data_IF_213853991955
#
_entry.id   IF_213853991955
#
_cell.length_a   1.000
_cell.length_b   1.000
_cell.length_c   1.000
_cell.angle_alpha   90.00
_cell.angle_beta   90.00
_cell.angle_gamma   90.00
#
_symmetry.space_group_name_H-M   'P 1'
#
loop_
_entity.id
_entity.type
_entity.pdbx_description
1 polymer ?
#
# COMPACT_ATOMS: atom_id res chain seq x y z
N UNK A 1 -4.63 27.07 1.44
CA UNK A 1 -4.00 26.86 2.76
C UNK A 1 -3.40 27.44 3.35
N UNK A 2 -2.57 27.19 4.82
CA UNK A 2 -2.02 28.24 5.62
C UNK A 2 -0.41 28.32 5.64
N UNK A 3 -0.11 29.32 5.25
CA UNK A 3 1.10 29.69 5.23
C UNK A 3 2.27 29.99 6.35
N UNK A 4 1.80 30.26 7.39
CA UNK A 4 2.19 30.35 8.49
C UNK A 4 2.61 29.07 9.23
N UNK A 5 1.64 27.45 9.30
CA UNK A 5 2.53 26.51 9.34
C UNK A 5 3.53 25.93 8.33
N UNK A 6 3.17 26.17 7.18
CA UNK A 6 3.79 25.85 6.08
C UNK A 6 5.35 26.31 6.21
N UNK A 7 5.81 27.59 6.74
CA UNK A 7 7.05 28.07 7.18
C UNK A 7 7.77 27.87 8.49
N UNK A 8 6.69 27.34 9.30
CA UNK A 8 7.07 27.19 10.42
C UNK A 8 7.29 26.02 10.79
N UNK A 9 6.81 25.06 9.99
CA UNK A 9 7.11 23.31 9.85
C UNK A 9 8.14 23.23 8.72
N UNK A 10 8.98 24.35 7.59
CA UNK A 10 9.72 24.29 7.00
C UNK A 10 10.98 24.80 7.83
N UNK A 11 11.27 25.81 8.70
CA UNK A 11 11.78 26.25 9.87
C UNK A 11 11.93 25.10 10.69
N UNK A 12 11.46 24.06 10.95
CA UNK A 12 11.79 23.11 12.13
C UNK A 12 12.36 21.80 11.55
N UNK A 13 12.16 21.79 10.30
CA UNK A 13 12.58 20.56 9.50
C UNK A 13 13.89 21.06 8.81
N UNK A 14 14.35 22.54 8.75
CA UNK A 14 15.70 22.88 8.53
C UNK A 14 16.76 22.71 9.86
N UNK A 15 16.18 22.90 11.02
CA UNK A 15 16.60 23.20 12.39
C UNK A 15 16.70 21.27 13.01
N UNK A 16 16.25 20.27 12.55
CA UNK A 16 16.93 18.88 12.53
C UNK A 16 18.22 18.38 11.89
N UNK A 17 18.61 19.71 10.96
CA UNK A 17 20.24 19.35 10.40
C UNK A 17 20.01 17.70 9.34
N UNK A 18 19.16 17.42 9.20
CA UNK A 18 19.17 16.10 8.45
C UNK A 18 19.59 16.23 6.97
N UNK A 19 20.26 15.17 6.37
CA UNK A 19 21.17 15.42 5.41
C UNK A 19 19.89 14.43 4.35
N UNK A 20 18.50 14.76 4.26
CA UNK A 20 17.79 14.51 3.66
C UNK A 20 16.68 15.49 2.49
N UNK A 21 16.50 14.79 0.94
CA UNK A 21 15.93 15.35 0.60
C UNK A 21 14.65 15.99 0.60
N UNK A 22 13.58 17.19 1.28
CA UNK A 22 12.54 17.75 1.21
C UNK A 22 11.74 17.78 0.24
N UNK A 23 10.19 17.68 0.01
CA UNK A 23 9.37 17.62 -1.72
C UNK A 23 8.66 18.60 -0.69
N UNK A 24 8.42 19.88 -1.51
CA UNK A 24 7.06 20.35 -0.87
C UNK A 24 6.14 20.74 -1.84
N UNK A 25 4.64 20.12 -1.38
CA UNK A 25 3.60 20.32 -2.33
C UNK A 25 2.36 20.78 -1.58
N UNK A 26 2.56 22.13 -1.50
CA UNK A 26 1.42 22.80 -0.13
C UNK A 26 1.00 23.86 -1.18
N UNK A 27 0.90 25.03 -0.40
CA UNK A 27 0.30 26.52 -0.97
C UNK A 27 1.70 26.95 -1.71
N UNK A 28 1.09 27.56 -3.01
CA UNK A 28 1.85 27.87 -3.80
C UNK A 28 2.68 29.30 -3.37
N UNK A 29 1.75 30.05 -2.46
CA UNK A 29 1.69 31.53 -2.09
C UNK A 29 2.80 31.70 -1.02
N UNK A 30 3.98 30.29 -0.79
CA UNK A 30 4.64 30.22 0.30
C UNK A 30 5.86 29.26 -0.34
N UNK A 31 5.64 28.57 -1.50
CA UNK A 31 6.73 28.09 -1.99
C UNK A 31 8.21 27.97 -2.00
N UNK A 32 8.08 30.01 -2.57
CA UNK A 32 9.28 30.47 -2.75
C UNK A 32 10.10 30.47 -1.64
N UNK A 33 9.39 31.11 -0.52
CA UNK A 33 9.96 31.16 0.60
C UNK A 33 9.95 29.91 1.61
N UNK A 34 9.37 28.51 1.10
CA UNK A 34 9.63 27.33 2.16
C UNK A 34 11.02 27.04 1.47
N UNK A 35 11.10 27.36 -0.04
CA UNK A 35 12.12 26.87 -0.32
C UNK A 35 13.56 27.39 -0.23
N UNK A 36 13.43 28.93 0.22
CA UNK A 36 14.49 29.39 0.78
C UNK A 36 15.11 29.07 1.81
N UNK A 37 14.27 28.95 2.64
CA UNK A 37 14.58 28.44 4.37
C UNK A 37 15.55 27.51 4.65
N UNK A 38 14.70 26.51 3.69
CA UNK A 38 15.50 25.09 3.50
C UNK A 38 16.42 25.11 2.81
N UNK A 39 17.16 25.69 1.89
CA UNK A 39 18.26 25.77 0.66
C UNK A 39 19.32 26.84 1.41
N UNK A 40 18.68 27.23 2.45
CA UNK A 40 20.00 28.23 3.24
C UNK A 40 20.31 27.00 4.14
N UNK A 41 20.21 25.98 4.86
CA UNK A 41 20.75 25.13 5.27
C UNK A 41 21.44 24.04 4.55
N UNK A 42 21.55 23.75 3.25
CA UNK A 42 22.00 23.21 1.71
C UNK A 42 20.81 22.13 1.61
N UNK A 43 19.39 21.69 2.62
CA UNK A 43 19.02 20.75 2.31
C UNK A 43 18.07 20.83 0.37
N UNK A 44 17.98 19.88 0.19
CA UNK A 44 17.43 19.81 -1.32
C UNK A 44 16.28 19.96 -1.42
N UNK A 45 15.59 20.42 -2.18
CA UNK A 45 14.15 20.68 -2.27
C UNK A 45 13.51 20.71 -3.35
N UNK A 46 12.60 20.03 -3.32
CA UNK A 46 11.72 19.96 -4.96
C UNK A 46 10.22 20.63 -4.51
N UNK A 47 10.16 21.46 -5.22
CA UNK A 47 8.90 22.15 -5.37
C UNK A 47 7.71 21.35 -6.14
N UNK A 48 6.87 21.04 -5.79
CA UNK A 48 5.49 20.63 -6.75
C UNK A 48 3.72 21.01 -6.47
N UNK A 49 2.68 20.63 -7.43
CA UNK A 49 1.78 21.14 -7.36
C UNK A 49 1.30 20.49 -5.87
N UNK A 50 0.24 21.96 -5.53
CA UNK A 50 -0.32 21.35 -3.82
C UNK A 50 -1.35 20.10 -4.55
N UNK A 51 -1.29 19.44 -3.16
CA UNK A 51 -2.00 17.42 -3.20
C UNK A 51 -3.43 18.15 -2.88
N UNK A 52 -3.77 19.13 -1.95
CA UNK A 52 -4.92 19.87 -2.00
C UNK A 52 -5.17 21.39 -2.50
N UNK A 53 -5.27 21.00 -3.99
CA UNK A 53 -5.56 22.35 -4.88
C UNK A 53 -6.49 23.02 -4.45
N UNK A 54 -7.68 22.22 -3.87
CA UNK A 54 -9.21 22.87 -3.51
C UNK A 54 -9.73 22.22 -1.91
N UNK A 55 -10.85 22.73 -1.69
CA UNK A 55 -11.38 21.92 -0.56
C UNK A 55 -12.25 20.54 -1.43
N UNK A 56 -12.50 19.64 -1.46
CA UNK A 56 -12.56 18.40 -1.69
C UNK A 56 -11.76 18.07 -3.00
N UNK A 57 -10.60 18.43 -3.41
CA UNK A 57 -9.69 17.78 -4.35
C UNK A 57 -8.34 17.68 -4.15
N UNK A 58 -8.18 16.13 -4.42
CA UNK A 58 -6.99 15.58 -4.07
C UNK A 58 -6.01 15.36 -5.89
N UNK A 59 -5.06 15.70 -5.57
CA UNK A 59 -3.80 15.99 -6.65
C UNK A 59 -2.38 15.20 -6.20
N UNK A 60 -2.82 14.06 -5.97
CA UNK A 60 -1.66 13.16 -6.05
C UNK A 60 -0.31 12.59 -6.72
N UNK A 61 -0.76 13.02 -8.08
CA UNK A 61 0.20 12.52 -9.31
C UNK A 61 1.35 13.45 -9.34
N UNK A 62 1.19 14.54 -9.19
CA UNK A 62 2.54 15.72 -9.18
C UNK A 62 3.96 15.11 -8.31
N UNK A 63 3.02 14.87 -7.08
CA UNK A 63 3.78 14.89 -5.80
C UNK A 63 4.69 12.94 -6.10
N UNK A 64 3.53 12.05 -6.21
CA UNK A 64 4.34 10.56 -6.73
C UNK A 64 5.58 10.50 -7.29
N UNK A 65 5.26 11.62 -8.77
CA UNK A 65 6.33 11.60 -9.93
C UNK A 65 7.44 11.94 -9.33
N UNK A 66 7.36 13.22 -8.36
CA UNK A 66 8.90 13.53 -7.69
C UNK A 66 9.39 12.59 -6.59
N UNK A 67 8.56 11.86 -5.60
CA UNK A 67 9.18 11.25 -4.90
C UNK A 67 9.44 9.69 -5.67
N UNK A 68 8.64 9.23 -6.82
CA UNK A 68 9.68 8.17 -7.11
C UNK A 68 11.26 8.90 -8.24
N UNK A 69 11.06 9.92 -8.43
CA UNK A 69 12.49 10.70 -8.75
C UNK A 69 13.32 10.46 -7.66
N UNK A 70 12.99 11.24 -6.92
CA UNK A 70 13.99 11.51 -5.40
C UNK A 70 15.00 10.13 -4.75
N UNK A 71 13.55 9.28 -4.86
CA UNK A 71 13.89 7.55 -4.80
C UNK A 71 14.97 6.82 -5.66
N UNK A 72 14.70 7.19 -7.20
CA UNK A 72 15.65 6.96 -8.15
C UNK A 72 17.42 7.36 -8.15
N UNK A 73 17.10 9.39 -8.01
CA UNK A 73 18.54 9.66 -7.68
C UNK A 73 19.16 8.92 -6.39
N UNK A 74 18.82 8.58 -5.46
CA UNK A 74 19.46 8.40 -3.91
C UNK A 74 19.49 6.80 -4.03
N UNK A 75 18.63 5.86 -4.68
CA UNK A 75 18.96 4.72 -4.61
C UNK A 75 20.43 3.71 -5.23
N UNK A 76 20.54 4.49 -6.17
CA UNK A 76 21.81 4.40 -6.89
C UNK A 76 23.32 4.22 -5.41
N UNK A 77 23.13 4.93 -4.42
CA UNK A 77 23.98 4.99 -3.44
C UNK A 77 24.07 3.81 -2.54
N UNK A 78 23.21 2.62 -2.91
CA UNK A 78 22.57 1.61 -2.04
C UNK A 78 23.66 0.36 -2.58
N UNK A 79 24.24 -0.77 -1.56
CA UNK A 79 24.83 -1.26 -2.29
C UNK A 79 24.71 -2.19 -3.20
N UNK A 80 25.47 -2.21 -4.51
CA UNK A 80 24.75 -2.73 -5.58
C UNK A 80 24.15 -2.30 -7.00
N UNK A 81 24.00 -1.06 -6.38
CA UNK A 81 22.64 -0.18 -7.18
C UNK A 81 23.49 0.59 -8.12
N UNK A 82 24.47 0.93 -8.23
CA UNK A 82 25.51 1.68 -9.12
C UNK A 82 25.86 0.13 -10.38
N UNK A 83 26.07 -0.88 -10.29
CA UNK A 83 26.02 -2.04 -11.26
C UNK A 83 24.77 -2.18 -11.92
N UNK A 84 23.69 -2.25 -11.09
CA UNK A 84 21.86 -2.45 -11.83
C UNK A 84 21.97 -0.90 -12.21
N UNK A 85 22.43 0.11 -12.29
CA UNK A 85 22.19 1.39 -13.33
C UNK A 85 23.16 1.15 -14.18
N UNK A 86 24.35 0.70 -14.85
CA UNK A 86 24.99 0.90 -15.59
C UNK A 86 24.66 -0.23 -16.68
N UNK A 87 23.70 -1.10 -16.45
CA UNK A 87 23.04 -1.95 -17.21
C UNK A 87 22.07 -1.58 -17.43
N UNK A 88 20.66 -0.64 -16.79
CA UNK A 88 19.58 -0.53 -17.19
C UNK A 88 19.26 0.93 -18.00
N UNK A 89 18.87 0.68 -19.17
CA UNK A 89 18.72 1.94 -20.14
C UNK A 89 17.08 2.17 -19.99
N UNK A 90 16.52 2.56 -19.10
CA UNK A 90 15.09 3.00 -18.44
C UNK A 90 15.41 3.69 -16.93
N UNK A 91 13.52 3.99 -16.34
CA UNK A 91 13.79 3.92 -15.17
C UNK A 91 13.97 2.92 -14.14
N UNK A 92 14.11 2.96 -12.69
CA UNK A 92 14.35 2.30 -12.08
C UNK A 92 13.01 2.17 -11.03
N UNK A 93 11.94 1.43 -11.49
CA UNK A 93 10.50 1.09 -10.90
C UNK A 93 10.68 0.65 -9.54
N UNK A 94 10.17 1.32 -7.96
CA UNK A 94 10.55 0.01 -7.02
C UNK A 94 9.43 -0.99 -7.23
N UNK A 95 9.54 -2.00 -6.51
CA UNK A 95 8.34 -3.24 -6.52
C UNK A 95 7.26 -2.92 -6.38
N UNK A 96 6.77 -1.94 -5.46
CA UNK A 96 5.43 -1.71 -4.89
C UNK A 96 4.82 -0.58 -6.16
N UNK A 97 5.84 0.73 -6.29
CA UNK A 97 5.15 1.34 -7.97
C UNK A 97 4.80 0.11 -9.14
N UNK A 98 5.57 -0.81 -9.08
CA UNK A 98 5.43 -2.03 -10.23
C UNK A 98 3.97 -2.90 -10.16
N UNK A 99 3.63 -3.27 -9.02
CA UNK A 99 2.42 -4.13 -8.51
C UNK A 99 1.60 -2.65 -8.32
N UNK A 100 1.60 -1.31 -7.91
CA UNK A 100 0.71 -0.45 -8.57
C UNK A 100 0.35 -0.13 -10.25
N UNK A 101 1.33 -0.66 -11.14
CA UNK A 101 0.92 -0.53 -12.38
C UNK A 101 0.27 -1.75 -13.05
N UNK A 102 1.03 -2.76 -12.68
CA UNK A 102 0.01 -4.38 -12.94
C UNK A 102 -1.42 -3.84 -12.44
N UNK A 103 -1.97 -2.99 -10.98
CA UNK A 103 -3.08 -3.17 -10.13
C UNK A 103 -4.36 -2.42 -11.45
N UNK A 104 -3.44 -0.91 -11.77
CA UNK A 104 -3.74 -0.41 -13.12
C UNK A 104 -4.12 -0.76 -14.14
N UNK A 105 -3.39 -1.73 -14.78
CA UNK A 105 -3.55 -2.93 -16.10
C UNK A 105 -5.08 -3.74 -15.21
N UNK A 106 -5.08 -4.33 -14.36
CA UNK A 106 -6.17 -5.05 -13.77
C UNK A 106 -7.12 -3.88 -13.88
N UNK A 107 -7.25 -3.11 -13.37
CA UNK A 107 -8.20 -1.73 -13.11
C UNK A 107 -9.39 -1.87 -14.64
N UNK A 108 -7.79 -1.36 -15.34
CA UNK A 108 -8.73 -1.47 -17.12
C UNK A 108 -9.38 -2.29 -17.52
N UNK A 109 -8.92 -3.74 -17.52
CA UNK A 109 -9.79 -4.97 -17.80
C UNK A 109 -10.86 -5.75 -17.42
N UNK A 110 -10.34 -5.36 -16.05
CA UNK A 110 -11.62 -6.37 -15.03
C UNK A 110 -12.27 -5.82 -14.18
N UNK A 111 -12.30 -4.58 -13.99
CA UNK A 111 -12.58 -3.41 -12.90
C UNK A 111 -12.35 -3.59 -11.67
N UNK A 112 -13.38 -2.90 -10.54
CA UNK A 112 -12.40 -2.45 -9.32
C UNK A 112 -11.87 -3.51 -9.02
N UNK A 113 -10.67 -3.38 -8.22
CA UNK A 113 -9.42 -4.19 -7.85
C UNK A 113 -8.85 -3.95 -6.79
N UNK A 114 -7.95 -4.94 -5.62
CA UNK A 114 -7.86 -5.00 -4.77
C UNK A 114 -6.28 -5.59 -4.67
N UNK A 115 -5.22 -5.83 -4.86
CA UNK A 115 -3.65 -6.28 -4.89
C UNK A 115 -3.49 -6.45 -3.32
N UNK A 116 -3.46 -7.12 -2.95
CA UNK A 116 -2.62 -7.94 -1.25
C UNK A 116 -0.83 -8.26 -1.90
N UNK A 117 -0.42 -7.23 -1.63
CA UNK A 117 1.07 -8.56 -1.63
C UNK A 117 1.80 -8.56 -0.07
N UNK A 118 2.21 -9.50 0.21
CA UNK A 118 2.33 -9.89 1.54
C UNK A 118 3.86 -10.54 1.34
N UNK A 119 4.59 -9.75 1.73
CA UNK A 119 6.07 -9.87 1.97
C UNK A 119 6.32 -10.06 3.13
N UNK A 120 8.02 -10.57 3.04
CA UNK A 120 8.88 -10.72 4.16
C UNK A 120 8.66 -10.06 5.13
N UNK A 121 9.03 -8.76 4.78
CA UNK A 121 9.03 -7.38 5.74
C UNK A 121 7.85 -6.48 5.84
N UNK A 122 7.25 -6.74 5.19
CA UNK A 122 6.15 -5.52 4.73
C UNK A 122 4.91 -6.34 4.21
N UNK A 123 3.54 -6.13 4.52
CA UNK A 123 2.30 -6.06 3.75
C UNK A 123 1.56 -4.71 2.80
N UNK A 124 1.54 -4.94 1.52
CA UNK A 124 1.17 -3.52 0.74
C UNK A 124 -0.28 -3.81 1.12
N UNK A 125 -1.05 -2.85 0.09
CA UNK A 125 -1.89 -3.23 -0.15
C UNK A 125 -2.26 -1.65 -0.98
N UNK A 126 -2.95 -2.77 -2.55
CA UNK A 126 -2.96 -1.24 -3.93
C UNK A 126 -4.35 -1.68 -4.25
N UNK A 127 -5.12 -0.51 -3.88
CA UNK A 127 -6.70 -0.77 -4.82
C UNK A 127 -6.88 0.01 -5.70
N UNK A 128 -7.31 -0.04 -6.77
CA UNK A 128 -7.90 0.69 -7.75
C UNK A 128 -9.24 0.67 -8.01
N UNK A 129 -10.12 1.64 -7.59
CA UNK A 129 -11.72 1.94 -7.32
C UNK A 129 -11.96 3.59 -7.32
N UNK A 130 -12.75 3.54 -7.67
CA UNK A 130 -13.85 5.28 -7.77
C UNK A 130 -14.39 5.08 -5.96
N UNK A 131 -14.90 4.01 -5.76
CA UNK A 131 -15.59 3.79 -4.65
C UNK A 131 -17.02 3.60 -5.72
N UNK A 132 -18.11 3.48 -4.59
CA UNK A 132 -19.62 3.18 -4.74
C UNK A 132 -20.23 5.01 -4.66
N UNK A 133 -21.34 5.42 -5.35
CA UNK A 133 -21.77 6.63 -5.73
C UNK A 133 -22.21 6.52 -4.50
N UNK A 134 -23.24 5.73 -3.17
CA UNK A 134 -23.64 6.14 -2.03
C UNK A 134 -22.36 6.56 -0.91
N UNK A 135 -21.56 5.77 -1.04
CA UNK A 135 -20.19 6.57 -0.28
C UNK A 135 -19.92 7.49 -0.56
N UNK A 136 -19.37 8.22 -1.85
CA UNK A 136 -18.92 9.32 -1.91
C UNK A 136 -19.83 10.57 -1.91
N UNK A 137 -21.59 10.42 -1.95
CA UNK A 137 -22.50 11.78 -1.32
C UNK A 137 -21.71 11.72 0.25
N UNK A 138 -21.00 10.61 1.23
CA UNK A 138 -21.19 10.69 2.55
C UNK A 138 -20.20 10.90 3.32
N UNK A 139 -18.75 11.12 2.07
CA UNK A 139 -17.90 11.12 1.91
C UNK A 139 -17.11 12.20 2.48
N UNK A 140 -16.21 12.57 3.57
CA UNK A 140 -15.62 14.07 4.14
C UNK A 140 -14.43 14.04 3.66
N UNK A 141 -13.70 13.15 3.06
CA UNK A 141 -12.24 12.95 2.67
C UNK A 141 -12.20 12.31 1.06
N UNK A 142 -11.53 13.47 0.47
CA UNK A 142 -11.07 12.74 -1.00
C UNK A 142 -10.62 11.51 -1.06
N UNK A 143 -10.36 10.47 -1.61
CA UNK A 143 -9.47 9.51 -1.75
C UNK A 143 -8.99 9.33 -3.57
N UNK A 144 -7.81 8.73 -3.65
CA UNK A 144 -7.39 8.94 -4.86
C UNK A 144 -8.03 7.41 -5.36
N UNK A 145 -8.29 7.31 -6.89
CA UNK A 145 -8.30 5.84 -7.66
C UNK A 145 -7.77 4.78 -7.35
N UNK A 146 -6.76 5.28 -7.70
CA UNK A 146 -5.69 3.87 -7.11
C UNK A 146 -5.11 4.40 -6.05
N UNK A 147 -4.55 3.67 -5.16
CA UNK A 147 -4.37 3.97 -3.61
C UNK A 147 -3.27 3.06 -3.39
N UNK A 148 -2.01 3.18 -2.49
CA UNK A 148 -1.36 2.27 -1.97
C UNK A 148 -1.08 3.02 0.14
N UNK A 149 -1.10 1.91 0.48
CA UNK A 149 -0.57 1.38 1.93
C UNK A 149 0.47 0.69 1.80
N UNK A 150 1.19 1.19 2.99
CA UNK A 150 2.05 -0.28 3.53
C UNK A 150 2.27 -0.47 5.19
N UNK A 151 1.92 -1.81 5.22
CA UNK A 151 2.22 -1.87 6.50
C UNK A 151 3.54 -2.12 7.10
N UNK A 152 4.87 -1.55 7.28
CA UNK A 152 5.91 -1.61 7.74
C UNK A 152 6.10 -2.87 8.71
N UNK A 153 5.12 -2.55 9.77
CA UNK A 153 5.24 -4.07 10.83
C UNK A 153 4.51 -5.15 10.56
N UNK A 154 4.11 -5.14 9.10
CA UNK A 154 3.74 -6.88 9.14
C UNK A 154 4.10 -7.33 7.84
N UNK A 155 5.13 -7.82 8.17
CA UNK A 155 6.25 -9.13 7.60
C UNK A 155 5.96 -10.53 8.02
N UNK A 156 5.80 -11.83 7.22
CA UNK A 156 5.57 -12.71 7.78
C UNK A 156 7.23 -13.39 8.09
N UNK A 157 8.03 -12.84 7.72
CA UNK A 157 9.68 -12.93 8.21
C UNK A 157 10.59 -12.36 9.37
N UNK A 158 11.06 -11.13 8.27
CA UNK A 158 11.61 -10.19 9.24
C UNK A 158 11.08 -9.94 10.25
N UNK A 159 9.82 -9.13 10.01
CA UNK A 159 8.79 -8.41 10.86
C UNK A 159 7.78 -9.53 11.82
N UNK A 160 8.02 -10.56 11.89
CA UNK A 160 7.18 -12.04 11.93
C UNK A 160 6.48 -11.37 13.39
N UNK A 161 7.33 -11.02 14.20
CA UNK A 161 7.31 -11.03 15.75
C UNK A 161 6.19 -9.83 16.17
N UNK A 162 6.41 -8.95 15.83
CA UNK A 162 5.15 -7.79 15.54
C UNK A 162 3.66 -8.28 15.35
N UNK A 163 3.75 -9.46 14.13
CA UNK A 163 2.42 -9.70 14.43
C UNK A 163 2.21 -10.75 15.28
N UNK A 164 2.77 -11.53 16.04
CA UNK A 164 2.81 -12.18 17.11
C UNK A 164 2.31 -11.47 18.45
N UNK A 165 3.23 -10.70 18.63
CA UNK A 165 2.56 -9.30 19.77
C UNK A 165 1.56 -8.75 19.23
N UNK A 166 1.22 -8.77 18.45
CA UNK A 166 -0.33 -8.21 17.82
C UNK A 166 -1.52 -8.59 17.84
N UNK A 167 -1.48 -10.42 17.96
CA UNK A 167 -2.16 -11.64 18.17
C UNK A 167 -1.92 -11.64 20.18
N UNK A 168 -0.87 -11.40 19.93
CA UNK A 168 -0.72 -12.15 21.69
C UNK A 168 -0.03 -13.55 21.60
N UNK A 169 0.99 -13.46 22.17
CA UNK A 169 1.55 -14.83 22.40
C UNK A 169 0.54 -15.99 22.78
N UNK A 170 -0.05 -15.59 24.20
CA UNK A 170 -1.34 -16.44 24.82
C UNK A 170 -2.19 -16.64 23.79
N UNK A 171 -2.44 -16.42 22.89
CA UNK A 171 -3.26 -16.78 21.86
C UNK A 171 -3.15 -17.66 21.05
N UNK A 172 -1.34 -17.17 20.53
CA UNK A 172 -0.96 -17.70 19.26
C UNK A 172 -0.68 -19.06 20.31
N UNK A 173 -0.08 -19.15 21.32
CA UNK A 173 0.06 -20.86 22.06
C UNK A 173 -0.99 -21.85 22.19
N UNK A 174 -2.60 -20.97 22.08
CA UNK A 174 -3.62 -22.07 21.77
C UNK A 174 -3.28 -22.84 20.96
N UNK A 175 -3.37 -22.32 19.52
CA UNK A 175 -3.39 -23.02 18.12
C UNK A 175 -1.73 -23.30 17.49
N UNK A 176 -0.87 -22.81 18.38
CA UNK A 176 0.97 -23.41 17.99
C UNK A 176 1.75 -23.62 19.50
N UNK A 177 1.47 -24.48 19.68
CA UNK A 177 1.95 -24.70 20.98
C UNK A 177 3.37 -24.80 21.16
N UNK A 178 4.13 -25.07 20.25
CA UNK A 178 5.59 -24.73 19.47
C UNK A 178 5.78 -23.72 18.57
N UNK A 179 4.86 -22.13 19.30
CA UNK A 179 5.26 -21.28 18.23
C UNK A 179 6.37 -20.50 18.91
N UNK A 180 6.84 -20.66 20.32
CA UNK A 180 8.34 -20.22 20.76
C UNK A 180 9.59 -20.77 19.79
N UNK A 181 9.65 -22.23 19.65
CA UNK A 181 9.97 -22.63 18.78
C UNK A 181 10.28 -22.42 17.42
N UNK A 182 8.99 -21.92 16.45
CA UNK A 182 8.80 -21.65 15.51
C UNK A 182 9.51 -20.01 15.02
N UNK A 183 9.21 -19.46 16.06
CA UNK A 183 9.66 -17.93 16.00
C UNK A 183 11.42 -17.88 16.12
N UNK A 184 11.73 -18.45 17.15
CA UNK A 184 13.15 -18.87 17.14
C UNK A 184 13.84 -19.76 15.82
N UNK A 185 13.25 -20.40 15.19
CA UNK A 185 13.50 -20.85 13.90
C UNK A 185 13.07 -20.18 12.52
N UNK A 186 12.55 -18.92 12.67
CA UNK A 186 11.79 -18.88 11.83
C UNK A 186 13.06 -18.91 9.98
N UNK A 187 12.07 -18.87 9.17
CA UNK A 187 12.95 -19.72 7.71
C UNK A 187 12.70 -17.96 6.44
N UNK A 188 12.95 -18.03 5.90
CA UNK A 188 12.24 -17.01 4.76
C UNK A 188 11.60 -17.80 4.07
N UNK A 189 11.50 -19.14 3.98
CA UNK A 189 10.56 -20.24 3.49
C UNK A 189 10.67 -21.21 3.73
N UNK A 190 9.58 -21.52 4.39
CA UNK A 190 8.93 -22.91 5.07
C UNK A 190 9.04 -23.77 4.64
N UNK A 191 9.54 -24.80 5.14
CA UNK A 191 9.48 -26.15 4.55
C UNK A 191 8.98 -27.85 5.20
N UNK A 192 8.35 -27.51 6.61
CA UNK A 192 7.48 -28.63 7.17
C UNK A 192 6.27 -27.84 6.84
N UNK A 193 5.48 -28.77 7.05
CA UNK A 193 4.01 -28.50 7.09
C UNK A 193 3.75 -27.64 8.18
N UNK A 194 4.26 -28.13 9.56
CA UNK A 194 3.76 -26.96 10.56
C UNK A 194 4.23 -25.88 10.58
N UNK A 195 5.54 -25.95 9.70
CA UNK A 195 5.77 -23.88 9.61
C UNK A 195 4.94 -23.61 8.58
N UNK A 196 4.48 -24.22 7.26
CA UNK A 196 3.54 -23.42 6.22
C UNK A 196 2.61 -23.08 7.32
N UNK A 197 1.70 -23.96 8.06
CA UNK A 197 0.37 -23.75 9.39
C UNK A 197 1.00 -22.28 9.98
N UNK A 198 1.67 -22.26 10.44
CA UNK A 198 1.85 -21.42 11.19
C UNK A 198 2.13 -19.85 10.40
N UNK A 199 2.75 -19.93 9.52
CA UNK A 199 2.94 -18.79 8.14
C UNK A 199 1.43 -18.66 7.87
N UNK A 200 1.12 -18.66 7.43
CA UNK A 200 -0.65 -19.29 6.77
C UNK A 200 -1.58 -18.48 8.09
N UNK A 201 -0.99 -18.96 9.24
CA UNK A 201 -1.91 -18.24 10.18
C UNK A 201 -1.01 -16.68 10.82
N UNK A 202 -0.13 -16.24 10.62
CA UNK A 202 0.08 -14.90 10.88
C UNK A 202 -0.16 -14.03 9.45
N UNK A 203 0.21 -14.69 8.25
CA UNK A 203 -0.30 -14.41 7.13
C UNK A 203 -2.06 -13.89 6.84
N UNK A 204 -3.10 -14.55 7.78
CA UNK A 204 -4.46 -13.81 7.71
C UNK A 204 -4.30 -12.92 8.58
N UNK A 205 -3.22 -12.78 9.58
CA UNK A 205 -3.57 -11.74 10.38
C UNK A 205 -3.33 -10.71 10.01
N UNK A 206 -2.13 -10.49 8.98
CA UNK A 206 -1.14 -9.30 8.50
C UNK A 206 -2.48 -8.88 7.12
N UNK A 207 -2.73 -10.00 6.66
CA UNK A 207 -4.11 -9.56 5.51
C UNK A 207 -4.98 -8.72 6.36
N UNK A 208 -5.76 -9.29 7.15
CA UNK A 208 -6.78 -8.61 7.65
C UNK A 208 -6.48 -7.29 8.80
N UNK A 209 -5.41 -7.51 9.22
CA UNK A 209 -4.78 -5.84 9.23
C UNK A 209 -4.59 -5.07 8.66
N UNK A 210 -3.90 -5.18 7.53
CA UNK A 210 -3.65 -4.11 6.58
C UNK A 210 -5.07 -4.00 5.72
N UNK A 211 -5.93 -4.24 5.39
CA UNK A 211 -6.93 -4.39 4.88
C UNK A 211 -7.81 -3.17 5.74
N UNK A 212 -7.95 -3.91 7.26
CA UNK A 212 -8.63 -2.88 8.23
C UNK A 212 -7.73 -1.20 8.00
N UNK A 213 -6.81 -1.30 7.77
CA UNK A 213 -5.86 0.25 7.69
C UNK A 213 -5.75 0.77 6.52
N UNK A 214 -6.48 0.07 6.10
CA UNK A 214 -6.31 0.38 4.08
C UNK A 214 -7.61 0.90 4.28
N UNK A 215 -8.91 0.62 4.43
CA UNK A 215 -10.13 0.85 4.21
C UNK A 215 -10.61 1.90 4.69
N UNK A 216 -11.53 2.36 4.42
CA UNK A 216 -12.23 3.70 5.09
C UNK A 216 -13.52 3.16 6.27
N UNK A 217 -14.19 3.99 7.26
CA UNK A 217 -14.74 3.61 7.81
C UNK A 217 -16.05 4.49 7.87
N UNK A 218 -17.40 4.09 8.04
CA UNK A 218 -18.34 5.31 8.71
C UNK A 218 -18.67 5.39 9.99
N UNK A 219 -18.52 6.87 9.91
CA UNK A 219 -18.44 7.62 11.55
C UNK A 219 -19.69 8.08 11.60
N UNK A 220 -20.16 8.55 12.75
CA UNK A 220 -21.20 9.47 13.18
C UNK A 220 -20.63 11.01 13.83
N UNK A 221 -21.07 11.52 13.34
CA UNK A 221 -21.15 12.92 14.06
C UNK A 221 -22.38 13.64 14.25
N UNK A 222 -22.38 14.01 16.00
CA UNK A 222 -23.65 14.47 16.56
C UNK A 222 -23.34 16.17 16.38
N UNK A 223 -24.61 16.67 15.68
CA UNK A 223 -24.90 18.14 15.37
C UNK A 223 -25.59 18.55 16.15
N UNK A 224 -26.24 19.56 15.97
CA UNK A 224 -27.35 20.74 16.52
C UNK A 224 -28.83 20.02 15.77
N UNK A 225 -28.61 19.18 14.89
CA UNK A 225 -29.60 18.80 13.87
C UNK A 225 -29.86 17.23 14.07
N UNK A 226 -29.05 16.57 15.06
CA UNK A 226 -28.67 14.83 14.90
C UNK A 226 -27.63 14.03 14.25
N UNK A 227 -27.78 12.66 14.30
CA UNK A 227 -26.88 12.11 14.18
C UNK A 227 -26.67 11.87 12.36
N UNK A 228 -25.73 12.60 12.12
CA UNK A 228 -25.12 12.26 10.67
C UNK A 228 -24.49 10.78 10.28
N UNK A 229 -24.30 9.94 9.46
CA UNK A 229 -23.72 9.30 8.96
C UNK A 229 -22.66 9.93 7.79
N UNK A 230 -21.11 9.68 7.98
CA UNK A 230 -20.16 10.13 7.25
C UNK A 230 -19.28 9.12 6.87
N UNK A 231 -18.85 8.87 5.19
CA UNK A 231 -17.45 7.74 5.34
C UNK A 231 -16.35 8.91 5.25
N UNK A 232 -14.91 8.00 6.01
CA UNK A 232 -13.84 8.37 6.07
C UNK A 232 -13.00 7.71 5.41
N UNK A 233 -12.21 7.58 4.53
CA UNK A 233 -11.19 7.09 4.17
C UNK A 233 -11.38 6.41 3.09
N UNK A 234 -10.89 5.19 2.28
CA UNK A 234 -10.71 4.39 0.87
C UNK A 234 -12.17 3.76 0.92
N UNK A 235 -13.08 4.27 0.20
CA UNK A 235 -14.30 2.98 0.01
C UNK A 235 -13.70 1.81 -0.90
N UNK A 236 -13.69 0.28 -0.40
CA UNK A 236 -13.34 -0.79 -1.15
C UNK A 236 -15.00 -0.99 -1.21
N UNK A 237 -15.83 -0.89 -1.42
CA UNK A 237 -17.51 -1.54 -1.64
C UNK A 237 -17.90 -1.78 -2.79
N UNK A 238 -17.33 -1.41 -3.49
CA UNK A 238 -17.25 -1.56 -5.11
C UNK A 238 -16.14 -2.94 -5.42
N UNK A 239 -15.32 -3.31 -5.34
CA UNK A 239 -14.46 -4.27 -5.41
C UNK A 239 -15.21 -5.05 -5.90
N UNK A 240 -14.83 -5.75 -6.54
CA UNK A 240 -15.38 -7.27 -7.74
C UNK A 240 -13.73 -8.24 -7.25
N UNK A 241 -12.64 -7.99 -7.35
CA UNK A 241 -11.41 -8.98 -7.26
C UNK A 241 -10.83 -8.51 -6.09
N UNK A 242 -10.34 -9.59 -5.79
CA UNK A 242 -8.94 -9.23 -4.51
C UNK A 242 -7.89 -10.21 -5.24
N UNK A 243 -7.04 -9.64 -5.40
CA UNK A 243 -5.46 -9.97 -6.03
C UNK A 243 -4.67 -10.68 -4.13
N UNK A 244 -3.47 -11.53 -4.97
CA UNK A 244 -2.71 -12.12 -3.91
C UNK A 244 -2.41 -12.20 -4.73
N UNK A 245 -0.44 -11.43 -4.02
CA UNK A 245 0.67 -11.53 -4.57
C UNK A 245 1.74 -11.83 -3.84
N UNK A 246 3.11 -11.83 -3.90
CA UNK A 246 3.74 -12.12 -2.19
C UNK A 246 4.28 -13.34 -2.11
N UNK A 247 5.16 -13.66 -1.81
CA UNK A 247 5.81 -14.86 -1.54
C UNK A 247 4.85 -15.93 -0.83
N UNK A 248 4.14 -15.33 0.48
CA UNK A 248 3.08 -15.99 1.02
C UNK A 248 2.09 -16.14 0.41
N UNK A 249 1.04 -15.15 0.07
CA UNK A 249 -0.10 -15.70 -0.85
C UNK A 249 -0.04 -16.10 -2.58
N UNK A 250 1.64 -16.66 -2.91
CA UNK A 250 1.51 -17.22 -3.92
C UNK A 250 1.93 -18.40 -3.76
N UNK A 251 2.57 -19.06 -2.87
CA UNK A 251 3.23 -20.25 -2.47
C UNK A 251 2.43 -20.83 -1.37
N UNK A 252 1.79 -20.90 -0.49
CA UNK A 252 1.11 -21.21 0.70
C UNK A 252 -0.11 -21.80 -0.11
N UNK A 253 -0.48 -23.16 1.33
CA UNK A 253 -1.66 -23.45 0.50
C UNK A 253 -3.55 -22.68 0.51
N UNK A 254 -3.26 -22.47 1.81
CA UNK A 254 -4.01 -21.68 2.07
C UNK A 254 -4.66 -19.98 2.04
N UNK A 255 -3.71 -19.71 1.01
CA UNK A 255 -4.02 -18.40 0.06
C UNK A 255 -4.85 -17.73 -0.23
N UNK A 256 -5.82 -18.95 -0.91
CA UNK A 256 -7.58 -18.13 -1.36
C UNK A 256 -8.26 -18.05 -0.53
N UNK A 257 -8.15 -19.19 0.71
CA UNK A 257 -9.04 -18.78 1.71
C UNK A 257 -8.55 -17.56 2.96
N UNK A 258 -7.70 -17.42 2.99
CA UNK A 258 -7.20 -15.86 4.01
C UNK A 258 -7.78 -14.71 2.76
N UNK A 259 -7.56 -14.84 1.91
CA UNK A 259 -8.58 -13.48 0.80
C UNK A 259 -9.75 -13.76 0.91
N UNK A 260 -10.26 -15.08 0.94
CA UNK A 260 -11.79 -15.25 0.73
C UNK A 260 -12.40 -14.55 1.90
N UNK A 261 -11.69 -14.29 3.30
CA UNK A 261 -12.12 -14.37 4.75
C UNK A 261 -11.83 -12.78 4.75
N UNK A 262 -11.50 -11.82 3.80
CA UNK A 262 -11.57 -10.38 3.64
C UNK A 262 -12.57 -9.25 4.55
N UNK A 263 -14.03 -9.82 3.38
CA UNK A 263 -15.61 -9.38 3.32
C UNK A 263 -16.00 -9.62 4.85
N UNK A 264 -15.39 -10.86 5.31
CA UNK A 264 -16.24 -11.50 6.76
C UNK A 264 -15.28 -10.92 7.63
N UNK A 265 -14.39 -10.31 7.72
CA UNK A 265 -13.23 -9.62 8.73
C UNK A 265 -14.35 -8.05 9.00
N UNK A 266 -15.73 -7.70 8.65
CA UNK A 266 -16.13 -6.62 8.84
C UNK A 266 -17.13 -6.72 9.98
N UNK A 267 -17.19 -7.39 11.00
CA UNK A 267 -17.71 -7.71 12.14
C UNK A 267 -18.57 -6.63 12.67
N UNK A 268 -18.27 -5.39 12.87
CA UNK A 268 -18.92 -4.24 13.09
C UNK A 268 -19.75 -3.65 12.06
N UNK A 269 -19.97 -3.94 10.63
CA UNK A 269 -20.21 -3.49 9.75
C UNK A 269 -19.81 -2.00 9.74
N UNK A 270 -18.96 -1.07 10.06
CA UNK A 270 -18.45 -0.17 9.90
C UNK A 270 -17.21 0.44 8.79
N UNK A 271 -16.73 -0.59 8.48
CA UNK A 271 -15.32 -0.93 7.64
C UNK A 271 -16.48 -0.67 6.18
N UNK A 272 -15.19 0.02 5.30
CA UNK A 272 -15.75 0.04 4.35
C UNK A 272 -15.15 -1.02 3.37
N UNK A 273 -15.40 -1.84 3.73
CA UNK A 273 -14.88 -3.30 2.82
C UNK A 273 -15.63 -3.81 1.60
N UNK A 274 -14.72 -4.71 0.85
CA UNK A 274 -15.59 -5.88 0.09
C UNK A 274 -16.44 -6.11 0.53
N UNK A 275 -17.84 -6.12 -0.53
CA UNK A 275 -18.88 -7.30 -0.15
C UNK A 275 -18.52 -8.81 -0.55
N UNK A 276 -19.26 -9.56 0.20
CA UNK A 276 -19.38 -11.46 -0.21
C UNK A 276 -18.95 -11.73 -1.21
N UNK A 277 -19.31 -11.48 -2.09
CA UNK A 277 -19.63 -11.88 -3.54
C UNK A 277 -18.22 -11.39 -4.69
N UNK A 278 -16.96 -10.95 -3.99
CA UNK A 278 -15.95 -10.77 -4.80
C UNK A 278 -15.27 -12.16 -5.03
N UNK A 279 -14.69 -12.38 -6.31
CA UNK A 279 -13.66 -12.92 -6.92
C UNK A 279 -12.25 -13.10 -6.28
N UNK A 280 -11.36 -13.70 -5.71
CA UNK A 280 -10.26 -14.24 -5.62
C UNK A 280 -9.75 -15.29 -6.66
N UNK A 281 -8.44 -14.06 -6.91
CA UNK A 281 -7.34 -14.34 -7.84
C UNK A 281 -6.03 -14.43 -7.28
N UNK A 282 -5.13 -15.32 -7.72
CA UNK A 282 -3.75 -15.75 -7.43
C UNK A 282 -2.32 -14.96 -8.43
N UNK A 283 -1.31 -14.15 -8.25
CA UNK A 283 -0.28 -14.75 -8.69
C UNK A 283 0.34 -15.74 -9.32
N UNK A 284 0.05 -16.60 -9.90
CA UNK A 284 0.56 -18.13 -9.64
C UNK A 284 2.10 -18.01 -10.04
N UNK A 285 2.18 -17.07 -11.08
CA UNK A 285 3.57 -17.27 -11.54
C UNK A 285 4.28 -16.01 -10.58
N UNK A 286 4.05 -15.36 -9.39
CA UNK A 286 4.63 -14.61 -9.07
C UNK A 286 5.56 -13.27 -9.79
N UNK A 287 4.78 -12.76 -10.63
CA UNK A 287 5.41 -12.00 -11.67
C UNK A 287 4.81 -10.41 -11.67
N UNK A 288 3.73 -10.09 -10.54
CA UNK A 288 2.89 -8.44 -10.77
C UNK A 288 4.49 -7.57 -11.09
N UNK A 289 4.94 -7.44 -10.18
CA UNK A 289 5.96 -6.75 -10.01
C UNK A 289 7.10 -6.34 -11.89
N UNK A 290 7.13 -7.64 -11.46
CA UNK A 290 7.70 -7.49 -13.19
C UNK A 290 7.34 -7.22 -14.43
N UNK A 291 5.91 -7.39 -14.55
CA UNK A 291 4.86 -7.21 -15.21
C UNK A 291 4.79 -5.83 -15.48
N UNK A 292 4.34 -5.40 -14.25
CA UNK A 292 3.84 -4.12 -13.89
C UNK A 292 5.49 -2.94 -14.19
N UNK A 293 6.36 -3.15 -14.00
CA UNK A 293 7.85 -3.03 -14.73
C UNK A 293 7.93 -3.03 -16.46
N UNK A 294 7.59 -4.01 -16.78
CA UNK A 294 7.21 -4.25 -17.93
C UNK A 294 6.72 -3.51 -18.95
N UNK A 295 5.31 -2.95 -17.92
CA UNK A 295 4.06 -2.59 -19.30
C UNK A 295 4.55 -1.07 -19.65
N UNK A 296 5.54 -0.19 -18.68
CA UNK A 296 5.84 0.89 -19.41
C UNK A 296 6.24 0.89 -20.62
N UNK A 297 6.67 -0.29 -21.16
CA UNK A 297 7.27 -1.00 -22.66
C UNK A 297 6.71 -1.54 -23.56
N UNK A 298 5.92 -2.46 -22.88
CA UNK A 298 5.20 -3.36 -23.81
C UNK A 298 4.07 -3.92 -22.92
N UNK A 299 2.79 -2.77 -22.97
CA UNK A 299 1.69 -2.90 -22.78
C UNK A 299 0.54 -4.28 -23.00
N UNK A 300 0.87 -4.14 -23.94
CA UNK A 300 -0.31 -4.91 -24.42
C UNK A 300 0.43 -6.43 -24.43
N UNK A 301 1.41 -6.66 -24.34
CA UNK A 301 2.33 -8.23 -23.57
C UNK A 301 2.37 -8.21 -22.28
N UNK A 302 2.70 -7.00 -21.51
CA UNK A 302 1.81 -7.32 -20.21
C UNK A 302 1.18 -7.56 -19.68
N UNK A 303 -0.33 -6.79 -20.45
CA UNK A 303 -2.10 -7.40 -19.99
C UNK A 303 -1.84 -8.93 -20.35
N UNK A 304 -1.57 -9.31 -21.57
CA UNK A 304 -1.88 -10.78 -21.52
C UNK A 304 -0.85 -11.76 -21.00
N UNK A 305 0.07 -11.35 -20.57
CA UNK A 305 0.47 -12.47 -19.22
C UNK A 305 0.06 -12.38 -17.75
N UNK A 306 0.32 -10.80 -17.65
CA UNK A 306 -0.23 -10.62 -16.62
C UNK A 306 -1.70 -11.89 -16.40
N UNK A 307 -2.70 -11.54 -17.10
CA UNK A 307 -4.26 -12.06 -17.40
C UNK A 307 -3.79 -13.98 -17.43
N UNK A 308 -3.11 -14.06 -17.90
CA UNK A 308 -2.36 -16.03 -17.53
C UNK A 308 -2.01 -16.05 -16.41
N UNK A 309 -1.36 -15.49 -15.72
CA UNK A 309 -0.60 -15.78 -14.07
C UNK A 309 -2.33 -15.65 -13.27
N UNK A 310 -3.22 -15.22 -13.79
CA UNK A 310 -4.15 -14.71 -13.14
C UNK A 310 -5.39 -15.91 -13.11
N UNK A 311 -5.22 -16.39 -14.23
CA UNK A 311 -5.58 -17.81 -14.48
C UNK A 311 -7.13 -17.12 -15.66
N UNK A 312 -7.07 -16.04 -16.04
CA UNK A 312 -8.03 -15.75 -16.73
C UNK A 312 -8.13 -15.46 -18.38
N UNK A 313 -7.43 -15.99 -18.84
CA UNK A 313 -7.30 -16.86 -20.19
C UNK A 313 -6.41 -17.61 -20.16
#
# INVERSE_FOLDING_TARGET
GDKDTAIFNSKAISSLHLNVPVIFAGNIQCADEVKHILKEDGIKVYVTENVYPRIDELNVEPARKIIQKVFEENITKAPGMSSVRSIVNQNIIPTPGAVMESAMILYGEIGDVIVIDVGGATTDVHSVTEGSEEIQRISISPEPTAKRTVEGDLGVYVNLENIVEKIGMGKVLKDFTDAEELIENKKAIPKTKREMEFIEYLTEEAVKTAVRRHAGTLKYIYGPTGKKTVAEGKDLTNIKWIVGTGGALTRLNKRIEILSKIPKDNAGGKCLYPKENVKVLIDEDYIMASIGALSKKHMEESKIILMHSLGLI
#
